data_IF_292160782310
#
_entry.id   IF_292160782310
#
_cell.length_a   1.000
_cell.length_b   1.000
_cell.length_c   1.000
_cell.angle_alpha   90.00
_cell.angle_beta   90.00
_cell.angle_gamma   90.00
#
_symmetry.space_group_name_H-M   'P 1'
#
loop_
_entity.id
_entity.type
_entity.pdbx_description
1 polymer ?
#
# COMPACT_ATOMS: atom_id res chain seq x y z
N UNK A 1 5.01 -10.96 3.34
CA UNK A 1 5.93 -9.89 2.85
C UNK A 1 5.24 -9.41 1.46
N UNK A 2 4.18 -8.99 1.71
CA UNK A 2 3.42 -8.17 0.43
C UNK A 2 4.30 -7.08 -0.33
N UNK A 3 4.81 -7.49 -1.48
CA UNK A 3 6.08 -6.53 -2.52
C UNK A 3 5.91 -4.91 -2.16
N UNK A 4 6.83 -4.60 -1.49
CA UNK A 4 6.73 -3.53 -1.43
C UNK A 4 5.88 -2.07 -1.10
N UNK A 5 4.66 -2.69 -0.50
CA UNK A 5 3.78 -1.57 0.10
C UNK A 5 2.99 -1.29 -1.17
N UNK A 6 2.84 -2.07 -2.50
CA UNK A 6 2.22 -1.85 -3.45
C UNK A 6 0.73 -1.95 -3.50
N UNK A 7 0.30 -2.61 -2.84
CA UNK A 7 -1.29 -2.62 -2.66
C UNK A 7 -1.54 -2.57 -1.37
N UNK A 8 -2.72 -1.94 -0.87
CA UNK A 8 -3.52 -1.51 0.51
C UNK A 8 -4.65 -2.77 0.16
N UNK A 9 -4.36 -3.47 1.95
CA UNK A 9 -5.58 -4.44 2.14
C UNK A 9 -6.61 -3.28 2.61
N UNK A 10 -8.01 -3.90 2.20
CA UNK A 10 -9.13 -3.23 2.84
C UNK A 10 -9.87 -4.75 3.07
N UNK A 11 -10.95 -4.52 4.01
CA UNK A 11 -12.32 -5.25 4.04
C UNK A 11 -13.89 -4.94 3.83
N UNK A 12 -14.12 -5.77 2.54
CA UNK A 12 -15.39 -5.43 2.47
C UNK A 12 -16.74 -6.27 2.66
N UNK A 13 -17.72 -5.32 3.72
CA UNK A 13 -19.06 -6.19 4.23
C UNK A 13 -19.79 -6.45 3.20
N UNK A 14 -20.65 -7.03 2.89
CA UNK A 14 -21.67 -7.64 2.53
C UNK A 14 -23.16 -7.74 2.98
N UNK A 15 -24.08 -6.64 2.61
CA UNK A 15 -25.11 -6.84 3.40
C UNK A 15 -25.89 -8.32 4.17
N UNK A 16 -24.98 -9.42 4.15
CA UNK A 16 -25.52 -10.55 4.42
C UNK A 16 -24.47 -10.94 6.05
N UNK A 17 -23.53 -9.69 5.98
CA UNK A 17 -22.35 -9.66 7.01
C UNK A 17 -21.16 -10.57 7.22
N UNK A 18 -21.47 -11.41 5.67
CA UNK A 18 -19.98 -12.03 5.05
C UNK A 18 -19.53 -11.02 4.72
N UNK A 19 -18.04 -11.54 5.01
CA UNK A 19 -16.61 -10.76 4.40
C UNK A 19 -15.79 -10.70 4.03
N UNK A 20 -14.93 -10.18 2.98
CA UNK A 20 -13.86 -10.65 2.24
C UNK A 20 -12.90 -9.08 2.22
N UNK A 21 -11.24 -10.06 1.91
CA UNK A 21 -10.54 -8.70 1.72
C UNK A 21 -10.63 -8.16 0.17
N UNK A 22 -10.38 -6.69 0.47
CA UNK A 22 -10.31 -6.38 -1.26
C UNK A 22 -8.52 -5.78 -1.42
N UNK A 23 -8.29 -5.02 -2.42
CA UNK A 23 -7.10 -4.97 -2.84
C UNK A 23 -6.76 -4.06 -3.76
N UNK A 24 -6.19 -2.98 -3.14
CA UNK A 24 -6.29 -1.68 -4.07
C UNK A 24 -4.69 -1.22 -3.96
N UNK A 25 -4.38 -0.77 -5.32
CA UNK A 25 -3.08 -0.02 -6.20
C UNK A 25 -3.08 1.05 -5.07
N UNK A 26 -1.57 1.24 -4.16
CA UNK A 26 -1.19 1.88 -3.53
C UNK A 26 -0.05 2.81 -4.37
N UNK A 27 0.65 2.37 -6.00
CA UNK A 27 1.50 2.99 -6.57
C UNK A 27 0.87 4.10 -7.40
N UNK A 28 1.04 5.34 -7.29
CA UNK A 28 0.75 6.60 -7.89
C UNK A 28 1.82 6.71 -9.00
N UNK A 29 3.38 6.26 -9.13
CA UNK A 29 3.99 6.88 -9.94
C UNK A 29 5.17 5.84 -9.74
N UNK A 30 6.19 5.42 -10.91
CA UNK A 30 7.11 4.43 -10.87
C UNK A 30 8.16 5.38 -12.25
N UNK A 31 9.41 5.72 -11.36
CA UNK A 31 10.25 6.09 -11.75
C UNK A 31 11.41 4.77 -12.25
N UNK A 32 12.55 4.92 -13.11
CA UNK A 32 13.06 3.99 -13.61
C UNK A 32 14.14 4.62 -14.17
N UNK A 33 15.62 4.67 -13.69
CA UNK A 33 16.36 5.38 -14.21
C UNK A 33 17.44 4.12 -14.69
N UNK A 34 17.76 3.86 -16.05
CA UNK A 34 19.31 3.01 -16.69
C UNK A 34 20.07 3.85 -17.17
N UNK A 35 21.46 3.84 -16.66
CA UNK A 35 22.57 4.51 -17.01
C UNK A 35 23.59 3.36 -16.77
N UNK A 36 24.17 3.21 -17.67
CA UNK A 36 25.84 2.76 -17.06
C UNK A 36 25.69 0.53 -16.49
N UNK A 37 24.69 0.33 -17.30
CA UNK A 37 24.56 -1.29 -16.96
C UNK A 37 23.65 -1.55 -15.51
N UNK A 38 22.95 -0.29 -14.99
CA UNK A 38 22.49 0.17 -13.43
C UNK A 38 21.00 0.28 -14.07
N UNK A 39 20.19 -0.19 -12.99
CA UNK A 39 18.81 -0.09 -12.57
C UNK A 39 18.51 0.56 -11.48
N UNK A 40 18.10 1.94 -11.24
CA UNK A 40 17.85 2.57 -10.05
C UNK A 40 16.30 2.67 -10.26
N UNK A 41 14.87 2.17 -9.25
CA UNK A 41 13.85 2.12 -8.91
C UNK A 41 13.43 3.12 -7.78
N UNK A 42 12.62 4.09 -8.63
CA UNK A 42 12.02 5.05 -7.19
C UNK A 42 10.83 4.52 -7.52
N UNK A 43 9.71 4.27 -6.55
CA UNK A 43 8.30 3.82 -6.56
C UNK A 43 7.80 5.17 -5.26
N UNK A 44 7.01 5.73 -5.93
CA UNK A 44 5.88 6.87 -5.37
C UNK A 44 4.39 6.41 -4.74
N UNK A 45 4.52 6.09 -3.61
CA UNK A 45 2.75 5.65 -2.47
C UNK A 45 1.90 6.90 -2.64
N UNK A 46 0.59 6.83 -3.22
CA UNK A 46 -0.12 8.12 -1.95
C UNK A 46 -0.82 7.64 -1.23
N UNK A 47 -0.28 8.38 -0.33
CA UNK A 47 -0.46 8.28 0.97
C UNK A 47 -1.42 10.05 1.42
N UNK A 48 -2.67 8.63 1.62
CA UNK A 48 -3.46 10.41 1.79
C UNK A 48 -3.88 9.59 3.50
N UNK A 49 -4.30 10.56 4.19
CA UNK A 49 -4.58 11.48 5.71
C UNK A 49 -5.15 10.15 6.15
N UNK A 50 -6.26 9.06 5.52
CA UNK A 50 -6.72 7.70 6.42
C UNK A 50 -5.65 7.05 6.32
N UNK A 51 -4.74 6.32 5.21
CA UNK A 51 -3.98 5.45 5.21
C UNK A 51 -2.67 6.06 6.50
N UNK A 52 -2.29 7.16 6.40
CA UNK A 52 -1.86 8.12 7.49
C UNK A 52 -1.89 7.49 8.62
N UNK A 53 -2.95 7.78 9.30
CA UNK A 53 -4.06 7.28 10.49
C UNK A 53 -3.70 6.07 10.51
N UNK A 54 -4.09 4.77 9.53
CA UNK A 54 -4.14 3.58 9.93
C UNK A 54 -2.89 2.85 10.07
N UNK A 55 -1.82 4.04 10.03
CA UNK A 55 -0.25 3.50 9.64
C UNK A 55 -0.10 3.26 11.13
N UNK A 56 0.00 4.91 12.09
CA UNK A 56 0.26 5.01 13.25
C UNK A 56 -0.60 4.31 13.76
N UNK A 57 -2.47 4.15 14.23
CA UNK A 57 -2.84 3.33 15.20
C UNK A 57 -2.26 1.64 14.96
N UNK A 58 -2.30 0.90 13.82
CA UNK A 58 -1.17 -0.54 13.80
C UNK A 58 0.01 -0.30 14.55
N UNK A 59 1.10 0.87 14.39
CA UNK A 59 1.89 0.91 15.53
C UNK A 59 1.97 1.04 16.90
N UNK A 60 1.21 1.94 17.22
CA UNK A 60 0.35 1.77 18.39
C UNK A 60 0.09 0.46 19.28
N UNK A 61 -0.54 -0.57 18.04
CA UNK A 61 -1.28 -1.33 18.90
C UNK A 61 -0.47 -2.76 18.85
N UNK A 62 0.65 -2.43 17.98
CA UNK A 62 1.97 -3.68 17.92
C UNK A 62 2.95 -3.54 18.91
N UNK A 63 3.13 -2.02 19.86
CA UNK A 63 4.14 -2.16 20.50
C UNK A 63 3.88 -2.89 21.99
#
# INVERSE_FOLDING_TARGET
MIANDLLVEGTRIEADGSHHSVYEANIDHLDVDIDDGTIDVSIHVREDAAQRFSRIWSDIRES
#
